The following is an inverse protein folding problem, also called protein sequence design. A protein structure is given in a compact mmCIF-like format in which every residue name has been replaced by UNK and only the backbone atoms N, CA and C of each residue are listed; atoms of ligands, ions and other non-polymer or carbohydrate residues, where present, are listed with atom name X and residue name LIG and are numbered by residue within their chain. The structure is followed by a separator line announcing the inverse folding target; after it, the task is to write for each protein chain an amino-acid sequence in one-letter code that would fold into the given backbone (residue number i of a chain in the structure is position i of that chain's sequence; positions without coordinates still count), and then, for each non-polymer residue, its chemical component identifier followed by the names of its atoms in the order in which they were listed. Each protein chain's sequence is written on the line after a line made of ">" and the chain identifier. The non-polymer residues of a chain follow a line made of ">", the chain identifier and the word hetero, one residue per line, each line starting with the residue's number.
data_IF_509419885268
#
_entry.id   IF_509419885268
#
_cell.length_a   1.000
_cell.length_b   1.000
_cell.length_c   1.000
_cell.angle_alpha   90.00
_cell.angle_beta   90.00
_cell.angle_gamma   90.00
#
_symmetry.space_group_name_H-M   'P 1'
#
loop_
_entity.id
_entity.type
_entity.pdbx_description
1 polymer ?
#
# COMPACT_ATOMS: atom_id res chain seq x y z
N UNK A 1 -36.25 12.58 -36.42
CA UNK A 1 -35.12 11.80 -36.06
C UNK A 1 -34.69 12.00 -34.92
N UNK A 2 -35.70 10.92 -34.37
CA UNK A 2 -35.82 11.30 -32.59
C UNK A 2 -34.31 10.74 -31.89
N UNK A 3 -33.62 11.19 -31.54
CA UNK A 3 -31.86 10.83 -31.18
C UNK A 3 -32.22 10.18 -29.53
N UNK A 4 -32.69 9.23 -29.68
CA UNK A 4 -32.95 8.61 -28.34
C UNK A 4 -31.89 8.65 -27.33
N UNK A 5 -31.74 9.43 -26.51
CA UNK A 5 -30.66 9.97 -25.46
C UNK A 5 -30.73 8.30 -24.60
N UNK A 6 -30.43 7.48 -24.19
CA UNK A 6 -30.60 5.91 -23.68
C UNK A 6 -29.86 6.71 -22.86
N UNK A 7 -30.73 6.74 -21.35
CA UNK A 7 -30.43 7.39 -20.00
C UNK A 7 -29.72 6.44 -19.41
N UNK A 8 -28.60 6.82 -18.83
CA UNK A 8 -27.48 6.07 -18.10
C UNK A 8 -27.83 4.41 -17.31
N UNK A 9 -27.53 3.33 -17.52
CA UNK A 9 -27.59 2.48 -16.58
C UNK A 9 -27.32 2.93 -15.26
N UNK A 10 -28.50 2.85 -14.60
CA UNK A 10 -28.46 2.82 -13.22
C UNK A 10 -28.33 1.55 -12.67
N UNK A 11 -26.85 1.23 -12.22
CA UNK A 11 -26.23 0.41 -11.48
C UNK A 11 -26.81 0.08 -10.67
N UNK A 12 -27.84 -1.41 -10.20
CA UNK A 12 -28.50 -1.83 -9.22
C UNK A 12 -27.99 -1.86 -7.73
N UNK A 13 -28.40 -1.10 -6.69
CA UNK A 13 -27.85 -1.25 -5.30
C UNK A 13 -27.53 -2.55 -4.80
N UNK A 14 -26.54 -2.61 -4.61
CA UNK A 14 -26.49 -3.91 -3.92
C UNK A 14 -26.23 -3.84 -2.57
N UNK A 15 -26.77 -5.39 -2.01
CA UNK A 15 -26.96 -5.05 -0.19
C UNK A 15 -25.45 -5.62 0.25
N UNK A 16 -25.54 -5.62 1.34
CA UNK A 16 -24.43 -6.08 2.21
C UNK A 16 -23.67 -7.04 1.85
N UNK A 17 -24.17 -8.39 1.43
CA UNK A 17 -23.52 -9.38 1.37
C UNK A 17 -22.78 -9.30 -0.37
N UNK A 18 -23.56 -8.91 -1.05
CA UNK A 18 -23.23 -8.91 -2.18
C UNK A 18 -21.72 -7.52 -2.37
N UNK A 19 -21.55 -6.37 -1.33
CA UNK A 19 -20.17 -5.66 -1.55
C UNK A 19 -19.38 -6.65 -0.71
N UNK A 20 -19.74 -7.48 0.28
CA UNK A 20 -18.74 -8.28 1.11
C UNK A 20 -18.09 -9.02 -0.08
N UNK A 21 -18.78 -9.88 -1.17
CA UNK A 21 -18.45 -10.89 -1.29
C UNK A 21 -17.81 -10.43 -3.12
N UNK A 22 -18.14 -9.02 -3.38
CA UNK A 22 -16.87 -8.37 -4.42
C UNK A 22 -15.69 -7.72 -4.21
N UNK A 23 -15.95 -7.43 -2.73
CA UNK A 23 -14.43 -7.21 -1.88
C UNK A 23 -13.69 -8.49 -0.90
N UNK A 24 -14.05 -9.11 -1.05
CA UNK A 24 -13.71 -10.55 -0.72
C UNK A 24 -11.95 -11.00 -1.15
N UNK A 25 -11.76 -10.70 -2.52
CA UNK A 25 -10.83 -10.85 -3.49
C UNK A 25 -9.72 -10.37 -2.99
N UNK A 26 -10.15 -8.39 -2.20
CA UNK A 26 -8.65 -8.32 -1.60
C UNK A 26 -8.49 -8.29 -0.36
N UNK A 27 -8.99 -8.96 0.35
CA UNK A 27 -8.42 -9.96 1.53
C UNK A 27 -7.10 -10.66 1.30
N UNK A 28 -7.32 -11.52 -0.07
CA UNK A 28 -6.36 -12.64 -0.13
C UNK A 28 -5.54 -11.95 -0.29
N UNK A 29 -5.33 -10.80 -1.52
CA UNK A 29 -4.56 -9.65 -1.99
C UNK A 29 -3.79 -9.20 -1.01
N UNK A 30 -4.27 -8.70 0.07
CA UNK A 30 -3.82 -7.95 1.42
C UNK A 30 -2.71 -9.08 2.24
N UNK A 31 -3.35 -10.55 2.60
CA UNK A 31 -2.38 -11.01 3.08
C UNK A 31 -1.75 -11.58 2.58
N UNK A 32 -1.42 -11.88 1.17
CA UNK A 32 -0.20 -12.18 0.17
C UNK A 32 0.70 -10.68 0.34
N UNK A 33 0.30 -9.82 0.57
CA UNK A 33 1.26 -8.00 0.59
C UNK A 33 1.72 -8.33 1.91
N UNK A 34 1.14 -8.64 3.02
CA UNK A 34 1.38 -8.81 4.67
C UNK A 34 2.61 -9.67 4.95
N UNK A 35 2.16 -10.85 4.29
CA UNK A 35 3.79 -12.11 4.18
C UNK A 35 4.60 -11.37 3.53
N UNK A 36 4.56 -10.89 2.56
CA UNK A 36 5.91 -10.16 2.09
C UNK A 36 6.18 -8.93 2.63
N UNK A 37 5.81 -7.91 3.38
CA UNK A 37 6.37 -6.87 3.87
C UNK A 37 7.18 -7.44 5.50
N UNK A 38 6.45 -8.54 5.91
CA UNK A 38 6.84 -9.14 7.29
C UNK A 38 7.91 -9.89 7.00
N UNK A 39 7.93 -10.86 6.35
CA UNK A 39 9.01 -11.93 6.06
C UNK A 39 10.31 -11.86 4.93
N UNK A 40 10.42 -10.78 3.70
CA UNK A 40 10.90 -11.11 2.85
C UNK A 40 12.71 -10.63 3.30
N UNK A 41 12.58 -9.26 4.17
CA UNK A 41 14.10 -8.96 4.62
C UNK A 41 14.47 -10.30 5.13
N UNK A 42 13.91 -10.77 6.08
CA UNK A 42 14.10 -11.86 7.21
C UNK A 42 14.87 -13.40 6.32
N UNK A 43 13.86 -13.38 4.97
CA UNK A 43 13.90 -14.30 3.86
C UNK A 43 15.34 -14.16 3.48
N UNK A 44 15.32 -12.90 2.83
CA UNK A 44 16.91 -12.69 1.97
C UNK A 44 18.09 -12.75 3.07
N UNK A 45 17.95 -12.19 4.68
CA UNK A 45 19.06 -12.43 5.54
C UNK A 45 19.15 -13.94 6.04
N UNK A 46 18.07 -15.00 5.67
CA UNK A 46 18.23 -16.73 5.89
C UNK A 46 18.97 -17.12 4.51
N UNK A 47 18.96 -16.79 3.54
CA UNK A 47 19.59 -17.06 2.18
C UNK A 47 20.72 -16.71 2.18
N UNK A 48 21.76 -15.56 3.22
CA UNK A 48 22.85 -14.73 3.50
C UNK A 48 22.81 -13.52 2.79
N UNK A 49 21.96 -12.61 2.90
CA UNK A 49 22.02 -11.14 2.13
C UNK A 49 22.73 -10.88 3.17
N UNK A 50 23.26 -9.15 3.12
CA UNK A 50 24.03 -8.49 3.94
C UNK A 50 22.76 -7.28 4.19
N UNK A 51 23.07 -6.71 5.46
CA UNK A 51 21.75 -5.50 5.28
C UNK A 51 21.99 -4.52 4.20
N UNK A 52 23.33 -4.56 3.56
CA UNK A 52 23.70 -3.28 2.72
C UNK A 52 23.13 -3.83 1.18
N UNK A 53 22.37 -5.26 1.15
CA UNK A 53 22.02 -5.51 -0.05
C UNK A 53 20.37 -5.35 -0.29
N UNK A 54 20.00 -5.36 1.09
CA UNK A 54 18.24 -5.33 1.32
C UNK A 54 17.40 -4.55 0.57
N UNK A 55 17.97 -3.25 0.25
CA UNK A 55 17.21 -2.08 -0.44
C UNK A 55 17.17 -2.70 -1.56
N UNK A 56 18.27 -3.38 -2.43
CA UNK A 56 18.19 -3.26 -4.26
C UNK A 56 17.20 -4.58 -4.75
N UNK A 57 17.63 -5.88 -3.12
CA UNK A 57 16.86 -6.69 -3.37
C UNK A 57 14.67 -5.91 -3.16
N UNK A 58 14.50 -5.12 -2.73
CA UNK A 58 13.24 -5.04 -2.59
C UNK A 58 12.90 -3.95 -3.58
N UNK A 59 13.76 -3.09 -5.02
CA UNK A 59 13.52 -2.49 -5.87
C UNK A 59 12.27 -3.14 -6.79
N UNK A 60 12.07 -4.48 -6.37
CA UNK A 60 10.92 -5.04 -7.52
C UNK A 60 9.51 -4.33 -6.91
N UNK A 61 9.37 -3.73 -5.25
CA UNK A 61 7.75 -3.12 -5.50
C UNK A 61 7.52 -2.18 -5.76
N UNK A 62 8.35 -0.92 -5.77
CA UNK A 62 8.06 0.54 -6.22
C UNK A 62 8.34 -0.06 -7.76
N UNK A 63 9.33 -1.11 -8.08
CA UNK A 63 9.54 -0.31 -9.88
C UNK A 63 8.64 -0.85 -10.80
N UNK A 64 7.61 -2.04 -9.90
CA UNK A 64 6.62 -3.21 -10.67
C UNK A 64 5.29 -2.15 -10.59
N UNK A 65 4.84 -1.31 -9.60
CA UNK A 65 3.94 -1.09 -8.77
C UNK A 65 3.92 0.40 -10.29
N UNK A 66 4.74 0.99 -10.35
CA UNK A 66 5.48 2.27 -11.47
C UNK A 66 4.77 1.91 -12.41
N UNK A 67 5.18 0.55 -13.40
CA UNK A 67 5.20 0.35 -14.82
C UNK A 67 4.17 -0.81 -14.11
N UNK A 68 3.37 -1.62 -13.57
CA UNK A 68 2.55 -2.81 -14.13
C UNK A 68 1.19 -2.21 -14.07
N UNK A 69 1.06 -0.86 -12.80
CA UNK A 69 -0.39 -0.69 -12.69
C UNK A 69 -1.00 -0.19 -13.51
N UNK A 70 0.04 1.20 -14.10
CA UNK A 70 -0.62 2.24 -15.73
C UNK A 70 -0.85 0.85 -16.88
N UNK A 71 -0.13 0.03 -17.00
CA UNK A 71 -0.73 -0.86 -18.05
C UNK A 71 -1.68 -1.51 -17.96
N UNK A 72 -1.64 -2.43 -16.84
CA UNK A 72 -3.31 -3.01 -16.03
C UNK A 72 -3.91 -2.36 -15.90
N UNK A 73 -4.08 -1.31 -15.76
CA UNK A 73 -5.33 -0.14 -15.80
C UNK A 73 -5.78 -0.03 -16.86
N UNK A 74 -4.68 0.42 -18.18
CA UNK A 74 -4.91 0.72 -19.60
C UNK A 74 -5.50 -0.11 -20.01
N UNK A 75 -5.04 -1.85 -19.79
CA UNK A 75 -5.74 -3.19 -20.46
C UNK A 75 -7.14 -3.14 -20.02
N UNK A 76 -7.25 -3.65 -18.49
CA UNK A 76 -8.32 -3.65 -18.15
C UNK A 76 -9.73 -3.54 -18.74
N UNK A 77 -9.24 -1.52 -18.66
CA UNK A 77 -10.39 -0.49 -18.79
C UNK A 77 -11.01 -1.08 -20.54
N UNK A 78 -9.99 -1.30 -21.30
CA UNK A 78 -10.31 -1.82 -22.77
C UNK A 78 -10.55 -3.06 -23.08
N UNK A 79 -10.52 -4.06 -22.08
CA UNK A 79 -10.68 -5.37 -22.28
C UNK A 79 -12.82 -5.80 -21.67
N UNK A 80 -12.99 -6.68 -22.56
CA UNK A 80 -14.35 -7.57 -22.46
C UNK A 80 -14.56 -8.78 -23.09
N UNK A 81 -14.82 -10.12 -22.08
CA UNK A 81 -14.62 -11.37 -22.57
C UNK A 81 -15.60 -11.56 -22.08
N UNK A 82 -16.15 -13.54 -21.97
CA UNK A 82 -16.94 -13.82 -21.41
C UNK A 82 -16.89 -13.55 -19.56
N UNK A 83 -15.29 -13.37 -19.19
CA UNK A 83 -15.26 -13.61 -17.94
C UNK A 83 -15.69 -11.88 -17.51
N UNK A 84 -15.83 -10.93 -18.39
CA UNK A 84 -16.29 -9.56 -18.20
C UNK A 84 -15.00 -8.35 -18.04
N UNK A 85 -15.11 -7.75 -17.87
CA UNK A 85 -13.51 -6.73 -18.02
C UNK A 85 -12.42 -6.50 -17.67
N UNK A 86 -12.56 -6.56 -15.78
CA UNK A 86 -11.55 -6.54 -14.64
C UNK A 86 -11.27 -8.31 -13.85
N UNK A 87 -12.21 -9.35 -14.27
CA UNK A 87 -12.12 -10.41 -13.62
C UNK A 87 -10.62 -11.10 -14.22
N UNK A 88 -10.72 -11.40 -15.41
CA UNK A 88 -9.72 -11.89 -15.74
C UNK A 88 -8.13 -11.79 -15.91
N UNK A 89 -7.73 -10.23 -15.00
CA UNK A 89 -6.71 -9.67 -14.61
C UNK A 89 -6.80 -10.10 -13.14
N UNK A 90 -7.91 -10.20 -12.30
CA UNK A 90 -7.84 -10.49 -11.23
C UNK A 90 -7.25 -12.34 -10.95
N UNK A 91 -7.69 -13.34 -11.89
CA UNK A 91 -7.32 -14.17 -11.97
C UNK A 91 -5.73 -14.71 -12.73
N UNK A 92 -5.59 -13.86 -13.29
CA UNK A 92 -4.44 -13.92 -13.68
C UNK A 92 -3.20 -13.52 -12.90
N UNK A 93 -3.49 -12.37 -12.09
CA UNK A 93 -2.44 -12.45 -11.30
C UNK A 93 -2.91 -13.03 -10.10
N UNK A 94 -4.00 -13.76 -9.40
CA UNK A 94 -4.16 -14.60 -8.12
C UNK A 94 -3.50 -15.63 -8.59
N UNK A 95 -3.65 -16.71 -9.77
CA UNK A 95 -2.82 -17.42 -10.01
C UNK A 95 -0.83 -17.41 -9.97
N UNK A 96 -0.57 -16.18 -10.51
CA UNK A 96 0.59 -15.92 -10.68
C UNK A 96 1.10 -15.66 -9.52
N UNK A 97 0.67 -14.82 -8.46
CA UNK A 97 0.80 -14.82 -7.01
C UNK A 97 0.94 -15.50 -6.30
N UNK A 98 0.42 -16.52 -6.44
CA UNK A 98 -0.61 -17.97 -5.65
C UNK A 98 0.94 -18.63 -5.83
N UNK A 99 1.43 -18.88 -7.40
CA UNK A 99 2.01 -19.85 -7.44
C UNK A 99 3.57 -19.24 -6.73
N UNK A 100 4.02 -18.18 -6.90
CA UNK A 100 5.20 -17.41 -6.46
C UNK A 100 5.26 -17.21 -4.79
N UNK A 101 4.20 -16.89 -4.30
CA UNK A 101 4.00 -17.33 -2.53
C UNK A 101 4.52 -19.19 -2.41
N UNK A 102 3.68 -19.83 -3.66
CA UNK A 102 3.76 -21.65 -3.06
C UNK A 102 5.48 -21.37 -3.30
N UNK A 103 6.26 -20.98 -4.42
CA UNK A 103 7.65 -21.54 -4.02
C UNK A 103 8.73 -20.56 -3.52
N UNK A 104 7.87 -19.10 -3.33
CA UNK A 104 8.83 -18.14 -2.20
C UNK A 104 9.62 -18.81 -1.31
N UNK A 105 9.37 -19.72 -0.34
CA UNK A 105 9.68 -20.32 0.94
C UNK A 105 10.78 -21.50 0.51
N UNK A 106 10.36 -22.14 -0.67
CA UNK A 106 11.75 -23.05 -1.07
C UNK A 106 12.64 -22.84 -1.92
N UNK A 107 13.28 -21.41 -1.73
CA UNK A 107 14.15 -20.64 -2.45
C UNK A 107 14.90 -20.86 -1.56
N UNK A 108 16.65 -21.48 -2.21
CA UNK A 108 18.11 -21.85 -1.76
C UNK A 108 18.95 -21.07 -2.00
N UNK A 109 18.59 -19.77 -2.70
CA UNK A 109 19.61 -18.87 -3.14
C UNK A 109 19.01 -17.77 -3.07
N UNK A 110 19.64 -16.40 -2.80
CA UNK A 110 19.31 -15.12 -2.82
C UNK A 110 18.75 -14.99 -3.85
N UNK A 111 19.39 -15.13 -5.31
CA UNK A 111 18.64 -14.54 -6.69
C UNK A 111 17.72 -15.00 -7.39
N UNK A 112 17.34 -16.31 -6.95
CA UNK A 112 16.02 -17.57 -6.77
C UNK A 112 14.75 -16.46 -6.18
N UNK A 113 14.85 -16.21 -4.61
CA UNK A 113 14.20 -14.93 -3.10
C UNK A 113 13.93 -13.75 -4.12
N UNK A 114 14.57 -13.04 -4.39
CA UNK A 114 14.89 -11.93 -5.30
C UNK A 114 14.07 -12.24 -6.86
N UNK A 115 13.99 -12.86 -7.78
CA UNK A 115 13.15 -12.76 -8.92
C UNK A 115 11.91 -13.35 -8.82
N UNK A 116 11.92 -14.84 -7.38
CA UNK A 116 10.11 -14.28 -7.17
C UNK A 116 9.60 -13.47 -6.66
N UNK A 117 10.21 -12.47 -5.79
CA UNK A 117 9.59 -11.46 -5.46
C UNK A 117 9.13 -10.71 -6.86
N UNK A 118 10.21 -10.33 -7.49
CA UNK A 118 9.77 -9.60 -8.86
C UNK A 118 8.66 -9.96 -9.57
N UNK A 119 8.39 -11.58 -9.64
CA UNK A 119 7.10 -12.28 -10.11
C UNK A 119 5.95 -11.84 -9.39
N UNK A 120 5.77 -12.18 -7.85
CA UNK A 120 5.21 -11.75 -6.83
C UNK A 120 4.75 -10.14 -6.94
N UNK A 121 5.61 -9.68 -6.49
CA UNK A 121 5.35 -7.68 -6.92
C UNK A 121 4.23 -7.63 -8.30
N UNK A 122 4.93 -8.05 -9.31
CA UNK A 122 4.16 -7.97 -10.69
C UNK A 122 3.12 -8.55 -10.76
N UNK A 123 2.60 -9.58 -10.18
CA UNK A 123 1.20 -10.62 -10.03
C UNK A 123 0.34 -9.41 -9.24
N UNK A 124 1.05 -9.26 -8.10
CA UNK A 124 -0.05 -8.62 -6.88
C UNK A 124 -0.36 -7.33 -7.71
N UNK A 125 0.21 -6.76 -8.26
CA UNK A 125 -0.16 -5.20 -9.34
C UNK A 125 -1.09 -5.70 -10.29
N UNK A 126 -0.96 -6.42 -10.90
CA UNK A 126 -1.54 -7.38 -12.06
C UNK A 126 -3.45 -7.26 -11.34
N UNK A 127 -3.42 -8.24 -10.29
CA UNK A 127 -5.05 -8.08 -9.62
C UNK A 127 -5.42 -6.76 -9.15
N UNK A 128 -4.62 -6.00 -8.05
CA UNK A 128 -4.95 -5.27 -6.78
C UNK A 128 -5.43 -3.67 -8.04
N UNK A 129 -4.63 -3.59 -8.89
CA UNK A 129 -5.09 -2.45 -9.69
C UNK A 129 -7.10 -2.12 -10.67
N UNK A 130 -7.02 -2.92 -11.02
CA UNK A 130 -8.43 -3.73 -11.40
C UNK A 130 -9.22 -4.00 -10.32
N UNK A 131 -9.12 -4.40 -9.27
CA UNK A 131 -9.86 -4.59 -7.90
C UNK A 131 -10.06 -3.37 -7.25
N UNK A 132 -9.68 -2.40 -7.67
CA UNK A 132 -9.51 -0.96 -7.08
C UNK A 132 -10.85 -0.48 -7.60
N UNK A 133 -10.26 -0.18 -8.95
CA UNK A 133 -11.52 0.65 -10.25
C UNK A 133 -13.17 -0.50 -10.16
N UNK A 134 -13.12 -2.07 -9.87
CA UNK A 134 -13.98 -2.78 -9.55
C UNK A 134 -15.14 -2.33 -8.82
N UNK A 135 -14.92 -1.24 -7.83
CA UNK A 135 -15.69 -1.24 -6.79
C UNK A 135 -16.44 0.25 -7.66
N UNK A 136 -15.57 1.06 -8.36
CA UNK A 136 -16.37 2.20 -8.40
C UNK A 136 -16.90 1.28 -10.07
N UNK A 137 -17.23 0.69 -10.82
CA UNK A 137 -17.43 0.04 -11.62
C UNK A 137 -18.40 -0.93 -11.45
N UNK A 138 -18.89 -1.36 -10.43
CA UNK A 138 -19.62 -2.22 -9.83
C UNK A 138 -21.16 -1.70 -9.04
N UNK A 139 -20.43 -0.33 -8.66
CA UNK A 139 -21.48 0.32 -7.52
C UNK A 139 -22.08 1.57 -8.06
N UNK A 140 -23.50 1.66 -7.81
CA UNK A 140 -23.99 3.25 -8.18
C UNK A 140 -22.72 4.41 -6.90
N UNK A 141 -22.85 5.91 -7.85
CA UNK A 141 -21.73 6.83 -7.16
C UNK A 141 -22.55 6.74 -5.77
N UNK A 142 -23.78 6.45 -5.17
CA UNK A 142 -24.42 6.25 -3.86
C UNK A 142 -23.67 5.41 -2.93
N UNK A 143 -23.37 4.52 -3.48
CA UNK A 143 -23.12 3.32 -2.95
C UNK A 143 -20.94 3.11 -2.87
N UNK A 144 -20.36 3.97 -3.23
CA UNK A 144 -19.18 4.08 -3.49
C UNK A 144 -17.89 4.19 -2.40
N UNK A 145 -18.72 5.25 -1.37
CA UNK A 145 -18.21 5.15 0.25
C UNK A 145 -18.40 3.80 0.87
N UNK A 146 -19.42 2.97 0.86
CA UNK A 146 -19.86 1.43 1.29
C UNK A 146 -19.00 0.61 0.74
N UNK A 147 -18.79 0.52 -0.25
CA UNK A 147 -18.10 -0.24 -0.82
C UNK A 147 -16.29 -0.05 -0.89
N UNK A 148 -15.55 1.37 -0.80
CA UNK A 148 -14.44 1.63 -0.74
C UNK A 148 -14.17 1.42 1.07
N UNK A 149 -15.15 1.54 2.02
CA UNK A 149 -14.99 0.78 3.03
C UNK A 149 -14.91 -0.36 3.41
N UNK A 150 -16.01 -1.39 2.63
CA UNK A 150 -15.73 -2.95 2.77
C UNK A 150 -14.44 -3.24 1.91
N UNK A 151 -13.62 -2.14 0.95
CA UNK A 151 -12.26 -2.69 0.62
C UNK A 151 -11.34 -2.70 1.28
N UNK A 152 -11.53 -1.34 2.43
CA UNK A 152 -10.51 -1.06 3.56
C UNK A 152 -10.50 -2.22 4.86
N UNK A 153 -11.82 -2.45 5.11
CA UNK A 153 -12.08 -3.45 6.24
C UNK A 153 -10.90 -5.06 5.88
N UNK A 154 -11.27 -5.16 4.55
CA UNK A 154 -10.91 -5.98 3.62
C UNK A 154 -9.28 -6.28 3.47
N UNK A 155 -8.33 -5.00 3.44
CA UNK A 155 -7.24 -4.83 3.67
C UNK A 155 -6.89 -4.51 4.70
N UNK A 156 -7.53 -4.39 6.05
CA UNK A 156 -7.14 -4.78 7.07
C UNK A 156 -6.98 -6.04 7.69
N UNK A 157 -7.89 -6.85 7.65
CA UNK A 157 -8.44 -8.06 7.72
C UNK A 157 -7.06 -8.81 7.10
N UNK A 158 -6.76 -8.66 5.97
CA UNK A 158 -5.49 -9.38 5.41
C UNK A 158 -4.28 -9.00 5.66
N UNK A 159 -3.71 -7.57 5.94
CA UNK A 159 -2.79 -7.10 6.36
C UNK A 159 -2.61 -7.54 8.17
N UNK A 160 -3.35 -8.22 9.01
CA UNK A 160 -3.38 -8.82 10.06
C UNK A 160 -2.56 -10.14 10.13
N UNK A 161 -2.16 -11.02 8.80
CA UNK A 161 -2.00 -12.21 9.19
C UNK A 161 -0.12 -11.79 8.90
N UNK A 162 -0.10 -10.92 8.77
CA UNK A 162 1.80 -10.67 9.04
C UNK A 162 2.26 -11.38 10.37
N UNK A 163 1.56 -11.52 11.48
CA UNK A 163 1.36 -12.25 12.53
C UNK A 163 1.41 -14.42 12.14
N UNK A 164 1.10 -14.22 11.01
CA UNK A 164 0.93 -16.14 10.77
C UNK A 164 1.68 -17.16 11.20
N UNK A 165 2.81 -16.42 10.96
CA UNK A 165 4.43 -17.34 11.69
C UNK A 165 4.46 -17.40 12.80
N UNK A 166 3.96 -16.37 13.61
CA UNK A 166 4.26 -16.61 14.97
C UNK A 166 2.62 -16.74 15.39
N UNK A 167 1.58 -17.09 14.73
CA UNK A 167 0.57 -17.97 15.58
C UNK A 167 0.27 -19.58 15.40
N UNK A 168 1.09 -19.80 14.30
CA UNK A 168 1.91 -21.55 13.82
C UNK A 168 2.66 -21.77 14.76
N UNK A 169 3.86 -21.07 15.06
CA UNK A 169 4.91 -21.15 16.02
C UNK A 169 4.57 -21.77 17.38
N UNK A 170 3.48 -20.51 17.83
CA UNK A 170 3.25 -20.65 19.16
C UNK A 170 1.92 -21.00 19.59
N UNK A 171 0.83 -21.55 19.38
CA UNK A 171 0.03 -21.93 18.97
C UNK A 171 -0.23 -23.57 18.59
N UNK A 172 0.12 -23.76 17.39
CA UNK A 172 0.47 -24.64 16.70
C UNK A 172 1.54 -25.92 16.75
N UNK A 173 2.94 -25.35 17.59
CA UNK A 173 4.01 -25.58 18.00
C UNK A 173 5.15 -26.11 16.58
N UNK A 174 4.94 -25.09 15.51
CA UNK A 174 5.29 -25.34 14.11
C UNK A 174 6.60 -24.71 13.95
N UNK A 175 7.76 -25.70 13.99
CA UNK A 175 9.36 -25.43 14.02
C UNK A 175 9.75 -24.18 13.48
N UNK A 176 10.12 -23.31 14.35
CA UNK A 176 11.12 -22.25 13.68
C UNK A 176 12.52 -22.31 13.38
N UNK A 177 12.95 -23.82 13.67
CA UNK A 177 14.04 -24.06 13.72
C UNK A 177 14.58 -23.98 12.21
N UNK A 178 15.94 -23.11 11.51
CA UNK A 178 16.40 -23.19 10.46
C UNK A 178 17.52 -24.59 10.60
N UNK A 179 17.69 -25.32 9.26
CA UNK A 179 18.73 -26.10 9.38
C UNK A 179 19.69 -25.71 8.14
N UNK A 180 20.81 -26.12 7.53
CA UNK A 180 22.03 -26.52 6.50
C UNK A 180 21.21 -26.83 5.29
N UNK A 181 19.97 -27.77 5.62
CA UNK A 181 18.99 -28.07 4.42
C UNK A 181 18.11 -27.38 3.92
N UNK A 182 17.90 -26.47 5.38
CA UNK A 182 16.44 -25.73 4.75
C UNK A 182 16.60 -24.46 5.42
N UNK A 183 17.27 -23.48 4.87
CA UNK A 183 17.45 -22.16 5.73
C UNK A 183 16.11 -21.31 5.98
N UNK A 184 14.95 -21.34 5.54
CA UNK A 184 13.79 -20.76 5.80
C UNK A 184 12.68 -21.90 6.47
N UNK A 185 12.43 -21.09 7.78
CA UNK A 185 11.63 -22.02 9.00
C UNK A 185 10.68 -22.58 8.53
N UNK A 186 9.95 -23.17 8.88
CA UNK A 186 8.90 -23.92 8.91
C UNK A 186 7.38 -23.08 8.74
N UNK A 187 7.32 -22.71 10.35
CA UNK A 187 6.52 -21.66 10.39
C UNK A 187 5.88 -20.58 9.33
N UNK A 188 7.58 -20.20 8.96
CA UNK A 188 7.22 -18.71 7.66
C UNK A 188 6.36 -20.03 6.22
N UNK A 189 7.36 -21.27 6.14
CA UNK A 189 6.67 -21.80 4.99
C UNK A 189 5.24 -22.10 4.83
N UNK A 190 5.04 -22.68 6.07
CA UNK A 190 3.17 -22.52 6.05
C UNK A 190 2.72 -21.10 5.70
N UNK A 191 3.13 -20.41 6.00
CA UNK A 191 2.33 -18.87 6.22
C UNK A 191 2.20 -18.40 4.57
N UNK A 192 3.68 -19.01 3.83
CA UNK A 192 3.32 -18.42 2.80
C UNK A 192 2.49 -19.42 1.75
N UNK A 193 2.29 -20.54 1.93
CA UNK A 193 1.94 -21.57 1.20
C UNK A 193 0.40 -21.32 1.87
N UNK A 194 -0.33 -21.36 3.08
CA UNK A 194 -1.11 -20.65 3.08
C UNK A 194 -1.70 -19.49 2.59
N UNK A 195 -0.99 -18.50 2.64
CA UNK A 195 -1.05 -17.00 1.86
C UNK A 195 -1.56 -17.37 0.79
N UNK A 196 -0.62 -18.21 0.02
CA UNK A 196 -1.21 -18.97 -1.60
C UNK A 196 -2.67 -19.58 -1.97
N UNK A 197 -2.94 -20.31 -0.99
CA UNK A 197 -4.10 -20.77 -1.02
C UNK A 197 -5.44 -20.03 -0.63
N UNK A 198 -5.36 -18.85 0.17
CA UNK A 198 -6.21 -17.59 0.62
C UNK A 198 -5.93 -16.79 -0.81
N UNK A 199 -4.63 -16.39 -0.95
CA UNK A 199 -4.77 -15.27 -2.24
C UNK A 199 -6.16 -15.89 -3.42
N UNK A 200 -5.46 -16.91 -3.66
CA UNK A 200 -6.31 -17.89 -5.33
C UNK A 200 -7.85 -17.96 -4.32
N UNK A 201 -7.74 -18.68 -3.20
CA UNK A 201 -9.56 -18.76 -2.91
C UNK A 201 -10.13 -17.34 -2.59
N UNK A 202 -9.67 -16.73 -2.24
CA UNK A 202 -10.25 -15.65 -1.74
C UNK A 202 -10.52 -14.64 -3.22
N UNK A 203 -9.80 -14.59 -4.17
CA UNK A 203 -10.41 -13.97 -5.79
C UNK A 203 -11.09 -14.87 -6.82
N UNK A 204 -10.75 -16.42 -6.03
CA UNK A 204 -12.02 -17.38 -7.01
C UNK A 204 -13.03 -16.97 -6.24
N UNK A 205 -13.52 -16.97 -4.90
CA UNK A 205 -14.44 -16.69 -4.30
C UNK A 205 -15.51 -15.40 -5.00
N UNK A 206 -14.76 -14.18 -5.24
CA UNK A 206 -15.18 -13.00 -5.87
C UNK A 206 -14.92 -13.10 -7.48
N UNK A 207 -15.25 -13.65 -7.76
CA UNK A 207 -14.74 -14.10 -9.62
C UNK A 207 -16.06 -14.97 -9.64
N UNK A 208 -16.57 -15.93 -9.01
CA UNK A 208 -17.77 -16.78 -9.06
C UNK A 208 -18.81 -16.70 -8.39
N UNK A 209 -19.14 -15.12 -7.42
CA UNK A 209 -20.18 -14.49 -6.50
C UNK A 209 -20.63 -13.37 -6.90
N UNK A 210 -19.83 -12.50 -8.12
CA UNK A 210 -20.11 -11.42 -8.48
C UNK A 210 -20.26 -11.68 -10.12
N UNK A 211 -20.52 -10.47 -10.70
CA UNK A 211 -21.18 -10.45 -12.38
C UNK A 211 -20.57 -9.34 -12.91
N UNK A 212 -19.77 -8.88 -13.76
CA UNK A 212 -19.86 -7.55 -14.24
C UNK A 212 -20.63 -7.05 -15.05
N UNK A 213 -20.87 -5.98 -15.08
CA UNK A 213 -22.19 -5.54 -16.04
C UNK A 213 -21.52 -5.40 -17.44
N UNK A 214 -22.02 -5.71 -18.48
CA UNK A 214 -21.53 -5.15 -19.79
C UNK A 214 -21.34 -3.11 -20.02
N UNK A 215 -20.08 -2.92 -20.60
CA UNK A 215 -20.19 -1.21 -21.14
C UNK A 215 -21.30 -1.06 -21.57
N UNK A 216 -21.83 0.23 -21.66
CA UNK A 216 -22.90 0.89 -22.14
C UNK A 216 -22.36 1.04 -23.53
N UNK A 217 -23.06 0.85 -23.97
CA UNK A 217 -23.69 0.37 -26.16
C UNK A 217 -23.16 2.13 -26.36
N UNK A 218 -21.89 2.06 -26.68
CA UNK A 218 -21.62 3.89 -27.38
C UNK A 218 -20.59 4.65 -26.16
N UNK A 219 -19.72 3.81 -25.05
CA UNK A 219 -18.75 4.41 -24.94
C UNK A 219 -17.66 3.94 -25.33
N UNK A 220 -16.98 4.69 -26.49
CA UNK A 220 -16.19 4.31 -26.99
C UNK A 220 -14.75 5.03 -25.81
N UNK A 221 -14.10 4.16 -25.86
CA UNK A 221 -12.38 4.61 -25.09
C UNK A 221 -12.15 6.10 -24.71
N UNK A 222 -12.00 6.95 -24.51
CA UNK A 222 -11.80 8.27 -24.74
C UNK A 222 -10.08 7.90 -25.37
N UNK A 223 -9.79 8.02 -26.37
CA UNK A 223 -8.54 8.04 -27.15
C UNK A 223 -7.76 9.14 -26.28
N UNK A 224 -6.95 8.42 -25.21
CA UNK A 224 -6.07 9.12 -24.63
C UNK A 224 -5.00 9.25 -25.81
N UNK A 225 -4.80 10.29 -26.18
CA UNK A 225 -3.57 10.65 -27.24
C UNK A 225 -2.13 9.94 -26.92
N UNK A 226 -1.14 9.60 -28.12
CA UNK A 226 -0.23 8.62 -27.62
C UNK A 226 0.79 9.06 -26.26
N UNK A 227 1.96 7.98 -26.28
CA UNK A 227 2.49 8.07 -25.46
C UNK A 227 3.16 9.00 -25.27
N UNK A 228 3.62 9.84 -26.57
CA UNK A 228 4.13 11.34 -26.32
C UNK A 228 3.33 12.50 -26.02
N UNK A 229 2.21 11.97 -26.09
CA UNK A 229 1.31 13.38 -26.01
C UNK A 229 0.78 13.21 -24.05
N UNK A 230 0.41 12.26 -23.73
CA UNK A 230 0.42 11.73 -22.09
C UNK A 230 1.74 12.65 -21.37
N UNK A 231 2.73 11.97 -21.81
CA UNK A 231 4.45 12.55 -21.59
C UNK A 231 4.13 13.78 -21.52
N UNK A 232 4.08 14.80 -22.54
CA UNK A 232 4.23 16.12 -22.60
C UNK A 232 3.47 16.97 -21.66
N UNK A 233 1.88 16.18 -21.50
CA UNK A 233 0.75 16.81 -20.81
C UNK A 233 1.50 16.81 -19.18
N UNK A 234 1.71 15.60 -19.00
CA UNK A 234 1.95 15.17 -17.45
C UNK A 234 3.79 16.06 -17.28
N UNK A 235 4.50 16.85 -17.92
CA UNK A 235 5.63 17.50 -17.89
C UNK A 235 5.12 18.55 -18.11
N UNK A 236 4.56 19.05 -18.42
CA UNK A 236 3.21 20.78 -18.39
C UNK A 236 2.85 20.68 -17.21
N UNK A 237 1.80 19.88 -16.76
CA UNK A 237 1.07 19.60 -15.24
C UNK A 237 2.33 19.68 -13.97
N UNK A 238 3.52 19.03 -14.39
CA UNK A 238 4.72 19.09 -13.15
C UNK A 238 5.13 20.65 -13.06
N UNK A 239 5.87 21.39 -14.28
CA UNK A 239 5.92 22.60 -14.55
C UNK A 239 5.10 23.62 -13.65
N UNK A 240 3.08 23.37 -13.95
CA UNK A 240 2.14 24.00 -13.56
C UNK A 240 2.17 23.44 -12.00
N UNK A 241 2.56 22.95 -11.29
CA UNK A 241 2.03 22.27 -10.41
C UNK A 241 1.75 23.54 -8.81
N UNK A 242 0.13 23.32 -8.30
CA UNK A 242 0.19 24.22 -7.23
C UNK A 242 1.16 24.60 -6.16
N UNK A 243 1.71 25.34 -5.92
CA UNK A 243 2.34 25.54 -4.58
C UNK A 243 2.74 24.93 -3.13
N UNK A 244 0.96 24.57 -3.04
CA UNK A 244 0.46 23.90 -2.10
C UNK A 244 1.11 21.82 -2.56
N UNK A 245 0.66 21.51 -3.72
CA UNK A 245 1.29 20.43 -4.09
C UNK A 245 2.58 20.07 -4.68
N UNK A 246 4.16 21.02 -4.48
CA UNK A 246 4.97 21.14 -4.36
C UNK A 246 5.60 21.19 -3.12
N UNK A 247 5.05 21.98 -1.68
CA UNK A 247 5.81 21.58 -0.55
C UNK A 247 4.95 20.26 0.33
N UNK A 248 3.60 19.48 -0.56
CA UNK A 248 3.29 17.78 -0.35
C UNK A 248 4.65 17.27 -0.70
N UNK A 249 4.90 17.54 -1.69
CA UNK A 249 6.12 16.48 -2.65
C UNK A 249 6.88 16.34 -2.09
N UNK A 250 7.60 17.39 -1.16
CA UNK A 250 8.83 17.00 -0.34
C UNK A 250 8.60 16.51 1.08
N UNK A 251 6.82 16.46 1.76
CA UNK A 251 6.49 16.12 3.06
C UNK A 251 6.56 14.86 3.01
N UNK A 252 5.98 14.18 1.22
CA UNK A 252 5.48 12.33 0.68
C UNK A 252 6.76 11.80 0.55
N UNK A 253 7.93 12.47 0.39
CA UNK A 253 9.39 12.12 -0.37
C UNK A 253 9.57 11.77 1.29
N UNK A 254 10.03 12.68 2.22
CA UNK A 254 10.56 12.11 3.56
C UNK A 254 9.51 11.06 4.18
N UNK A 255 8.02 11.33 4.23
CA UNK A 255 7.37 10.60 4.84
C UNK A 255 7.51 8.78 4.20
N UNK A 256 7.87 8.82 2.56
CA UNK A 256 7.83 7.26 2.35
C UNK A 256 9.41 6.48 2.25
N UNK A 257 9.87 7.50 2.23
CA UNK A 257 11.34 6.94 2.17
C UNK A 257 11.64 6.48 4.23
N UNK A 258 11.24 7.46 5.02
CA UNK A 258 11.08 6.90 6.00
C UNK A 258 10.48 5.44 6.40
N UNK A 259 9.19 5.60 5.93
CA UNK A 259 8.18 4.24 6.03
C UNK A 259 9.09 2.81 5.06
N UNK A 260 9.57 3.24 4.11
CA UNK A 260 10.28 2.40 3.50
C UNK A 260 11.27 1.70 4.03
N UNK A 261 12.33 2.15 4.84
CA UNK A 261 13.44 1.71 5.71
C UNK A 261 12.72 1.22 7.13
N UNK A 262 11.31 1.39 7.48
CA UNK A 262 10.81 0.63 8.79
C UNK A 262 10.37 -0.37 8.05
N UNK A 263 9.86 -0.59 6.59
CA UNK A 263 9.29 -1.87 6.04
C UNK A 263 10.44 -2.76 6.02
N UNK A 264 11.81 -2.31 5.27
CA UNK A 264 12.91 -3.09 4.96
C UNK A 264 13.61 -3.94 6.02
N UNK A 265 13.44 -3.03 7.59
CA UNK A 265 14.62 -3.29 8.49
C UNK A 265 13.50 -3.46 9.86
N UNK A 266 12.87 -3.12 9.89
CA UNK A 266 11.94 -3.69 11.18
C UNK A 266 11.57 -4.41 11.97
N UNK A 267 11.45 -5.76 11.26
CA UNK A 267 10.90 -7.83 11.53
C UNK A 267 12.67 -7.32 12.03
N UNK A 268 13.91 -7.74 11.09
CA UNK A 268 15.24 -7.68 11.44
C UNK A 268 15.99 -7.36 12.27
N UNK A 269 15.41 -5.79 12.59
CA UNK A 269 16.26 -4.56 13.87
C UNK A 269 15.74 -5.42 15.32
N UNK A 270 14.09 -6.05 14.89
CA UNK A 270 13.40 -6.76 16.46
C UNK A 270 14.22 -8.04 16.71
N UNK A 271 14.65 -8.67 15.61
CA UNK A 271 15.23 -9.94 15.69
C UNK A 271 16.82 -10.19 16.50
N UNK A 272 17.64 -9.19 16.52
CA UNK A 272 18.83 -8.42 16.29
C UNK A 272 18.67 -7.72 18.02
N UNK A 273 17.97 -6.63 18.15
CA UNK A 273 17.97 -5.52 19.47
C UNK A 273 17.47 -6.07 20.27
N UNK A 274 16.03 -6.88 20.10
CA UNK A 274 15.07 -7.04 20.81
C UNK A 274 15.11 -8.68 21.76
N UNK A 275 15.61 -9.65 20.59
CA UNK A 275 16.16 -10.72 20.93
C UNK A 275 17.41 -11.12 20.96
N UNK A 276 18.16 -10.19 20.71
CA UNK A 276 19.80 -10.72 20.95
C UNK A 276 19.93 -11.57 20.11
N UNK A 277 19.64 -11.50 18.93
CA UNK A 277 20.32 -12.47 17.61
C UNK A 277 21.57 -11.93 16.87
N UNK A 278 22.78 -12.96 17.01
CA UNK A 278 24.10 -12.34 16.64
C UNK A 278 23.97 -12.53 14.79
N UNK A 279 23.07 -13.78 14.28
CA UNK A 279 22.94 -14.21 13.06
C UNK A 279 22.09 -14.61 12.96
N UNK A 280 21.22 -14.80 11.30
CA UNK A 280 20.11 -15.47 11.00
C UNK A 280 19.68 -17.02 11.60
N UNK A 281 20.82 -17.56 11.83
CA UNK A 281 20.97 -19.24 12.61
C UNK A 281 20.53 -19.08 13.90
N UNK A 282 20.84 -17.89 14.75
CA UNK A 282 20.48 -18.12 16.07
C UNK A 282 19.13 -19.11 16.51
N UNK A 283 19.18 -19.19 17.76
CA UNK A 283 17.60 -19.57 18.03
C UNK A 283 16.66 -18.88 18.10
N UNK A 284 16.81 -17.64 18.86
CA UNK A 284 16.23 -16.33 18.82
C UNK A 284 15.83 -15.56 17.85
N UNK A 285 16.73 -15.57 16.46
CA UNK A 285 16.66 -14.78 15.42
C UNK A 285 14.37 -15.07 14.88
N UNK A 286 14.28 -16.15 14.78
CA UNK A 286 12.78 -16.67 14.00
C UNK A 286 11.69 -16.11 14.83
N UNK A 287 12.36 -16.32 16.12
CA UNK A 287 11.08 -15.65 17.31
C UNK A 287 11.13 -13.78 16.97
N UNK A 288 12.10 -13.12 17.04
CA UNK A 288 12.40 -11.70 17.02
C UNK A 288 11.37 -11.76 15.68
N UNK A 289 12.01 -12.23 14.78
CA UNK A 289 10.82 -12.02 12.98
C UNK A 289 9.62 -12.30 13.01
N UNK A 290 9.14 -13.27 14.22
CA UNK A 290 7.93 -13.46 13.84
C UNK A 290 7.06 -12.33 14.79
N UNK A 291 7.74 -12.07 15.77
CA UNK A 291 7.28 -10.90 16.96
C UNK A 291 7.73 -9.42 16.15
N UNK A 292 8.30 -9.30 15.03
CA UNK A 292 7.80 -8.08 14.12
C UNK A 292 6.81 -8.35 13.41
N UNK A 293 6.37 -9.62 12.65
CA UNK A 293 5.10 -9.79 12.46
C UNK A 293 3.63 -9.78 12.93
N UNK A 294 3.86 -9.86 14.25
CA UNK A 294 2.67 -9.53 15.55
C UNK A 294 2.68 -8.24 15.90
N UNK A 295 4.04 -7.26 15.66
CA UNK A 295 3.66 -5.83 15.49
C UNK A 295 3.00 -4.83 14.14
N UNK A 296 3.72 -5.58 13.22
CA UNK A 296 3.21 -5.38 11.70
C UNK A 296 1.75 -5.62 11.71
N UNK A 297 0.61 -6.57 12.54
CA UNK A 297 -0.48 -6.68 12.69
C UNK A 297 -1.44 -5.58 13.19
N UNK A 298 -0.26 -5.45 14.63
CA UNK A 298 -0.85 -5.03 15.33
C UNK A 298 -0.74 -3.81 15.38
N UNK A 299 0.15 -2.75 14.17
CA UNK A 299 0.02 -1.44 13.79
C UNK A 299 -1.14 -1.56 12.79
N UNK A 300 -1.56 -2.46 12.11
CA UNK A 300 -3.06 -2.03 11.01
C UNK A 300 -4.00 -2.42 12.03
N UNK A 301 -4.47 -2.95 13.21
CA UNK A 301 -5.12 -2.54 13.68
C UNK A 301 -5.44 -1.38 14.52
N UNK A 302 -4.21 -0.62 14.45
CA UNK A 302 -4.43 0.24 15.32
C UNK A 302 -4.75 1.49 14.43
N UNK A 303 -4.67 1.13 12.72
CA UNK A 303 -4.97 1.90 11.57
C UNK A 303 -6.66 2.32 11.44
N UNK A 304 -6.58 0.89 11.58
CA UNK A 304 -8.52 0.59 11.33
C UNK A 304 -8.95 1.78 12.42
N UNK A 305 -8.84 1.27 13.41
CA UNK A 305 -9.82 2.09 14.51
C UNK A 305 -9.32 3.31 14.66
N UNK A 306 -7.93 3.87 14.56
CA UNK A 306 -7.99 5.20 14.17
C UNK A 306 -8.46 6.08 12.98
N UNK A 307 -8.61 4.96 12.04
CA UNK A 307 -9.58 5.74 10.73
C UNK A 307 -10.80 6.08 11.05
N UNK A 308 -11.06 5.49 11.90
CA UNK A 308 -12.95 6.07 12.63
C UNK A 308 -12.86 7.36 13.01
N UNK A 309 -11.62 7.72 13.76
CA UNK A 309 -11.33 8.88 14.82
C UNK A 309 -11.09 10.12 14.11
N UNK A 310 -10.22 9.93 12.86
CA UNK A 310 -9.66 10.73 12.41
C UNK A 310 -10.74 11.95 11.50
N UNK A 311 -11.27 11.70 10.70
CA UNK A 311 -12.48 12.38 9.94
C UNK A 311 -12.87 13.74 11.66
N UNK A 312 -13.38 12.98 13.05
CA UNK A 312 -13.46 13.97 14.02
C UNK A 312 -12.38 14.58 14.29
N UNK A 313 -11.15 14.37 14.48
CA UNK A 313 -10.08 14.90 14.64
C UNK A 313 -9.81 15.91 13.74
N UNK A 314 -9.80 15.69 12.44
CA UNK A 314 -9.74 16.45 11.67
C UNK A 314 -10.58 17.83 11.17
N UNK A 315 -12.02 17.43 11.58
CA UNK A 315 -12.80 18.52 11.90
C UNK A 315 -12.29 19.79 13.04
N UNK A 316 -11.77 18.65 13.78
CA UNK A 316 -10.96 19.51 14.90
C UNK A 316 -10.08 20.85 14.93
N UNK A 317 -9.45 19.99 14.43
CA UNK A 317 -7.36 20.58 14.40
C UNK A 317 -7.36 20.66 12.89
N UNK A 318 -7.89 20.74 11.78
CA UNK A 318 -8.30 20.83 10.74
C UNK A 318 -6.87 19.70 10.22
N UNK A 319 -6.96 19.16 8.82
CA UNK A 319 -6.01 18.32 8.58
C UNK A 319 -4.68 18.43 8.01
N UNK A 320 -3.55 19.82 8.32
CA UNK A 320 -2.84 20.22 8.25
C UNK A 320 -2.29 19.40 9.40
N UNK A 321 -2.96 20.09 10.62
CA UNK A 321 -2.81 20.14 12.22
C UNK A 321 -2.63 18.33 12.28
N UNK A 322 -3.56 17.24 11.70
CA UNK A 322 -3.70 16.52 12.35
C UNK A 322 -3.24 15.56 11.94
N UNK A 323 -2.72 15.44 10.16
CA UNK A 323 -1.17 14.81 9.72
C UNK A 323 0.27 15.05 10.23
N UNK A 324 0.13 16.55 11.08
CA UNK A 324 1.72 16.54 11.57
C UNK A 324 1.54 16.07 13.36
N UNK A 325 0.33 15.86 13.81
CA UNK A 325 0.48 15.22 15.12
C UNK A 325 0.20 13.62 14.79
N UNK A 326 -0.45 13.14 13.58
CA UNK A 326 0.12 11.54 13.35
C UNK A 326 1.29 11.89 12.76
N UNK A 327 2.10 12.48 12.30
CA UNK A 327 3.46 11.47 11.22
C UNK A 327 4.05 12.01 12.79
N UNK A 328 4.17 12.76 13.47
CA UNK A 328 4.99 12.76 15.19
C UNK A 328 4.84 11.64 16.05
N UNK A 329 3.68 11.10 15.78
CA UNK A 329 3.11 10.11 16.50
C UNK A 329 4.12 8.64 16.06
N UNK A 330 4.10 8.34 14.53
CA UNK A 330 4.99 7.55 13.52
C UNK A 330 6.05 7.82 14.25
N UNK A 331 6.94 9.01 13.95
CA UNK A 331 8.24 9.56 14.05
C UNK A 331 8.89 9.26 15.38
N UNK A 332 8.00 9.39 16.39
CA UNK A 332 8.30 8.87 18.11
C UNK A 332 8.17 7.43 18.16
N UNK A 333 7.21 6.64 17.52
CA UNK A 333 7.02 5.45 17.85
C UNK A 333 8.51 4.30 16.70
N UNK A 334 9.19 5.34 15.99
CA UNK A 334 10.10 4.45 15.45
C UNK A 334 11.26 4.79 15.63
N UNK A 335 11.62 6.20 15.93
CA UNK A 335 12.45 6.42 16.69
C UNK A 335 12.78 5.70 18.54
N UNK A 336 11.83 5.21 19.30
CA UNK A 336 11.82 4.47 20.19
C UNK A 336 12.01 3.11 20.53
N UNK A 337 12.27 2.69 19.08
CA UNK A 337 12.61 1.15 18.86
C UNK A 337 13.96 0.59 19.02
N UNK A 338 15.21 2.15 18.96
CA UNK A 338 16.48 2.09 19.41
C UNK A 338 16.59 1.82 20.82
N UNK A 339 15.70 2.41 21.97
CA UNK A 339 15.89 2.22 23.39
C UNK A 339 15.03 1.11 24.10
N UNK A 340 13.94 0.30 23.06
CA UNK A 340 13.17 -0.62 23.54
C UNK A 340 13.94 -1.76 23.20
N UNK A 341 13.88 -2.77 24.48
CA UNK A 341 15.45 -3.99 24.02
C UNK A 341 13.89 -4.97 24.96
N UNK A 342 12.73 -4.64 24.98
CA UNK A 342 11.71 -5.88 25.08
C UNK A 342 10.55 -5.75 24.03
N UNK A 343 9.97 -6.89 23.73
CA UNK A 343 8.88 -7.32 23.07
C UNK A 343 7.99 -6.49 23.18
N UNK A 344 7.35 -6.35 24.16
CA UNK A 344 5.74 -5.69 24.26
C UNK A 344 5.51 -4.37 24.51
N UNK A 345 6.81 -3.42 25.04
CA UNK A 345 6.43 -1.81 24.68
C UNK A 345 6.72 -1.82 22.93
N UNK A 346 7.43 -2.54 22.17
CA UNK A 346 7.51 -2.19 20.84
C UNK A 346 6.21 -2.21 20.10
N UNK A 347 4.94 -2.35 20.24
CA UNK A 347 3.47 -2.47 20.33
C UNK A 347 2.53 -1.08 20.28
N UNK A 348 3.64 -0.27 21.46
CA UNK A 348 3.54 1.31 21.94
C UNK A 348 3.89 1.76 20.20
N UNK A 349 4.87 1.53 20.33
CA UNK A 349 5.85 2.04 18.97
C UNK A 349 5.44 2.20 17.65
N UNK A 350 4.60 1.07 17.61
CA UNK A 350 3.89 0.31 16.47
C UNK A 350 2.21 1.16 16.45
N UNK A 351 1.96 1.29 17.49
CA UNK A 351 0.39 1.92 17.66
C UNK A 351 1.01 3.12 17.24
N UNK A 352 1.88 4.00 17.60
CA UNK A 352 2.03 5.41 17.16
C UNK A 352 2.15 5.77 15.08
N UNK A 353 3.21 4.00 14.61
CA UNK A 353 3.00 4.11 13.33
C UNK A 353 1.80 3.76 12.68
N UNK A 354 0.36 3.55 12.90
CA UNK A 354 -1.00 2.82 13.10
C UNK A 354 -1.25 4.43 12.51
N UNK A 355 -1.03 4.72 13.55
CA UNK A 355 -1.49 5.89 13.82
C UNK A 355 -1.09 7.36 12.15
N UNK A 356 0.04 7.04 12.11
CA UNK A 356 0.51 7.79 10.82
C UNK A 356 0.52 7.04 9.80
N UNK A 357 0.19 5.95 9.71
CA UNK A 357 0.10 5.20 8.58
C UNK A 357 -1.36 5.69 8.43
N UNK A 358 -2.52 5.62 9.29
CA UNK A 358 -4.16 5.93 8.75
C UNK A 358 -3.57 7.76 7.77
N UNK A 359 -3.44 8.53 8.60
CA UNK A 359 -3.40 9.74 7.96
C UNK A 359 -2.12 10.17 6.68
N UNK A 360 -1.67 9.02 6.63
CA UNK A 360 -0.65 9.28 5.16
C UNK A 360 -1.46 8.70 4.36
N UNK A 361 -2.15 7.78 4.03
CA UNK A 361 -3.14 7.21 3.09
C UNK A 361 -4.42 8.84 3.24
N UNK A 362 -4.61 9.09 3.68
CA UNK A 362 -5.99 9.86 3.46
C UNK A 362 -5.89 11.82 3.89
N UNK A 363 -4.50 12.08 4.81
CA UNK A 363 -4.61 13.65 5.15
C UNK A 363 -3.85 14.41 3.52
N UNK A 364 -3.07 13.87 3.02
CA UNK A 364 -2.31 14.34 1.97
C UNK A 364 -3.35 14.54 1.01
N UNK A 365 -3.93 13.58 0.60
CA UNK A 365 -5.48 13.79 -0.48
C UNK A 365 -5.90 14.96 0.15
N UNK A 366 -6.41 14.60 0.39
CA UNK A 366 -7.74 15.64 0.95
C UNK A 366 -7.14 17.11 1.07
N UNK A 367 -5.67 17.22 1.52
CA UNK A 367 -5.07 18.67 1.31
C UNK A 367 -5.17 18.75 -0.21
N UNK A 368 -4.67 17.90 -1.00
CA UNK A 368 -3.65 17.95 -2.30
C UNK A 368 -5.57 18.33 -3.15
N UNK A 369 -6.53 17.40 -2.69
CA UNK A 369 -7.75 17.78 -3.64
C UNK A 369 -8.42 19.09 -3.27
N UNK A 370 -8.27 19.84 -2.27
CA UNK A 370 -8.86 21.48 -2.02
C UNK A 370 -8.11 22.30 -2.73
N UNK A 371 -6.67 22.12 -3.58
CA UNK A 371 -5.49 22.62 -3.90
C UNK A 371 -5.90 22.49 -5.49
N UNK A 372 -6.34 21.75 -6.09
CA UNK A 372 -6.28 21.54 -7.83
C UNK A 372 -7.24 21.73 -8.11
N UNK A 373 -6.93 22.07 -9.82
CA UNK A 373 -8.23 22.42 -10.53
C UNK A 373 -9.29 20.93 -10.54
N UNK A 374 -10.47 20.64 -10.86
CA UNK A 374 -11.01 19.35 -10.59
C UNK A 374 -11.13 18.77 -12.14
N UNK A 375 -10.96 19.44 -13.25
CA UNK A 375 -10.54 19.56 -14.36
C UNK A 375 -9.25 18.37 -14.60
N UNK A 376 -8.10 18.38 -13.84
CA UNK A 376 -6.95 17.95 -14.37
C UNK A 376 -6.50 16.89 -13.11
N UNK A 377 -7.67 16.85 -12.03
CA UNK A 377 -7.09 16.29 -10.81
C UNK A 377 -6.72 14.68 -11.21
N UNK A 378 -6.86 13.92 -12.35
CA UNK A 378 -6.89 12.53 -12.77
C UNK A 378 -5.18 12.82 -12.94
N UNK A 379 -4.77 13.51 -13.74
CA UNK A 379 -2.90 14.17 -14.14
C UNK A 379 -2.69 14.46 -12.56
N UNK A 380 -3.14 15.43 -11.86
CA UNK A 380 -2.32 15.80 -10.84
C UNK A 380 -2.52 14.65 -9.64
N UNK A 381 -3.05 13.63 -9.43
CA UNK A 381 -2.96 12.19 -8.71
C UNK A 381 -2.09 11.76 -9.38
N UNK A 382 -1.96 11.21 -10.36
CA UNK A 382 -1.54 10.42 -10.96
C UNK A 382 0.63 11.02 -10.73
N UNK A 383 0.84 12.25 -10.69
CA UNK A 383 2.11 12.98 -10.24
C UNK A 383 1.89 12.95 -8.89
N UNK A 384 0.88 13.22 -7.78
CA UNK A 384 1.03 12.89 -6.42
C UNK A 384 1.67 11.14 -6.05
N UNK A 385 1.46 10.48 -6.97
CA UNK A 385 1.56 9.03 -6.68
C UNK A 385 3.30 8.86 -6.58
N UNK A 386 3.59 9.80 -8.06
CA UNK A 386 5.27 9.27 -8.22
C UNK A 386 6.19 9.90 -6.99
N UNK A 387 5.29 10.88 -6.49
CA UNK A 387 6.11 11.33 -4.73
C UNK A 387 6.13 10.07 -4.11
N UNK A 388 5.62 9.47 -3.72
CA UNK A 388 5.41 8.14 -3.08
C UNK A 388 6.30 6.84 -3.88
N UNK A 389 6.32 6.50 -5.16
CA UNK A 389 7.01 5.76 -5.49
C UNK A 389 8.99 5.95 -5.84
N UNK A 390 9.01 7.64 -6.06
CA UNK A 390 10.33 8.14 -6.29
C UNK A 390 11.06 8.14 -5.39
N UNK A 391 10.75 8.56 -3.98
CA UNK A 391 11.41 8.19 -2.94
C UNK A 391 12.10 6.58 -2.42
N UNK A 392 10.75 5.36 -2.97
CA UNK A 392 11.36 4.21 -2.38
C UNK A 392 12.12 3.77 -3.71
N UNK A 393 12.13 4.31 -4.91
CA UNK A 393 13.01 3.55 -6.09
C UNK A 393 14.71 4.49 -5.52
N UNK A 394 14.55 5.29 -5.21
CA UNK A 394 15.61 6.46 -4.44
C UNK A 394 16.38 5.39 -3.05
N UNK A 395 15.68 4.85 -2.43
CA UNK A 395 16.04 3.85 -1.15
C UNK A 395 16.39 2.95 -1.95
N UNK A 396 15.67 2.34 -2.50
CA UNK A 396 16.11 0.84 -2.84
C UNK A 396 17.94 0.94 -3.73
N UNK A 397 17.99 2.20 -4.83
CA UNK A 397 19.09 2.47 -5.19
C UNK A 397 20.47 2.84 -4.07
N UNK A 398 20.16 3.61 -3.41
CA UNK A 398 21.49 4.47 -2.30
C UNK A 398 21.61 4.17 -1.05
N UNK A 399 20.35 3.34 -0.65
CA UNK A 399 20.35 3.34 1.13
C UNK A 399 21.57 2.04 1.05
N UNK A 400 21.40 1.49 0.62
CA UNK A 400 22.69 0.42 0.74
C UNK A 400 24.26 0.79 1.53
N UNK A 401 24.46 1.79 -0.02
CA UNK A 401 25.77 2.57 0.26
C UNK A 401 25.94 3.78 1.98
N UNK A 402 24.00 3.92 2.81
CA UNK A 402 23.84 4.70 3.49
C UNK A 402 23.93 3.49 4.86
N UNK A 403 23.88 2.32 4.65
CA UNK A 403 24.12 1.40 5.56
C UNK A 403 25.25 0.58 5.70
N UNK A 404 25.84 0.59 4.68
CA UNK A 404 27.29 0.25 4.86
C UNK A 404 28.25 1.49 5.60
N UNK A 405 28.16 2.53 5.05
CA UNK A 405 29.67 3.58 5.55
C UNK A 405 28.73 4.78 6.51
N UNK A 406 27.52 4.65 6.66
CA UNK A 406 26.98 5.55 7.59
C UNK A 406 26.47 5.18 8.88
N UNK A 407 26.10 3.72 8.61
CA UNK A 407 24.67 2.98 9.68
C UNK A 407 25.76 2.26 10.37
N UNK A 408 27.23 1.92 9.86
CA UNK A 408 27.41 0.54 10.07
C UNK A 408 27.02 -0.78 9.93
N UNK A 409 25.82 -1.39 8.79
CA UNK A 409 24.98 -2.19 8.96
C UNK A 409 24.06 -2.18 10.43
N UNK A 410 23.92 -1.30 10.93
CA UNK A 410 23.28 -1.27 11.86
C UNK A 410 21.87 -0.87 11.55
N UNK A 411 20.54 -2.23 11.51
CA UNK A 411 18.69 -2.30 11.14
C UNK A 411 18.61 -1.40 12.02
N UNK A 412 18.65 -1.35 13.51
CA UNK A 412 17.74 -0.54 14.47
C UNK A 412 18.24 0.84 14.15
N UNK A 413 19.63 1.41 13.56
CA UNK A 413 19.43 2.57 13.35
C UNK A 413 19.04 3.47 11.98
N UNK A 414 18.17 1.83 11.06
CA UNK A 414 17.92 2.88 9.60
C UNK A 414 16.46 2.66 10.51
N UNK A 415 16.22 1.77 11.21
CA UNK A 415 14.17 2.32 11.65
C UNK A 415 14.32 3.60 12.26
N UNK A 416 15.39 3.94 13.19
CA UNK A 416 15.62 5.08 14.15
C UNK A 416 15.80 6.42 12.95
N UNK A 417 16.46 6.34 11.68
CA UNK A 417 16.81 7.54 11.00
C UNK A 417 15.49 7.41 10.16
N UNK A 418 15.09 6.48 9.74
CA UNK A 418 13.26 6.45 9.24
C UNK A 418 12.71 7.30 10.09
N UNK A 419 12.67 7.02 11.37
CA UNK A 419 11.75 7.75 12.23
C UNK A 419 11.93 9.17 12.34
N UNK A 420 12.79 9.54 11.91
CA UNK A 420 13.72 11.23 12.13
C UNK A 420 13.20 11.96 10.36
N UNK A 421 12.96 11.21 9.38
CA UNK A 421 12.93 11.07 8.05
C UNK A 421 10.90 11.78 8.40
N UNK A 422 10.33 10.79 8.98
CA UNK A 422 8.99 11.24 9.70
C UNK A 422 8.89 12.36 10.48
N UNK A 423 9.93 12.42 11.42
CA UNK A 423 9.88 14.19 12.22
C UNK A 423 10.29 15.11 11.32
N UNK A 424 10.83 15.01 10.30
CA UNK A 424 11.11 15.81 9.50
C UNK A 424 10.11 16.56 8.52
N UNK A 425 9.20 15.08 7.83
CA UNK A 425 8.28 15.96 7.46
C UNK A 425 6.88 15.98 8.36
N UNK A 426 6.88 15.63 9.80
CA UNK A 426 6.07 16.49 10.45
C UNK A 426 6.36 17.86 10.41
N UNK A 427 8.12 18.07 10.44
CA UNK A 427 8.18 19.86 10.63
C UNK A 427 7.58 20.45 9.41
N UNK A 428 7.94 19.65 8.13
CA UNK A 428 7.76 20.28 6.83
C UNK A 428 6.58 20.56 6.43
N UNK A 429 5.39 19.79 7.31
CA UNK A 429 4.22 19.56 7.09
C UNK A 429 3.47 21.49 7.37
N UNK A 430 4.04 21.69 8.99
CA UNK A 430 3.90 23.08 9.22
C UNK A 430 4.08 23.97 8.16
N UNK A 431 4.73 24.09 7.11
CA UNK A 431 5.07 25.10 6.75
C UNK A 431 3.72 24.89 4.91
N UNK A 432 3.10 24.17 4.84
CA UNK A 432 2.21 23.46 3.74
C UNK A 432 1.28 24.44 3.84
N UNK A 433 0.93 25.28 2.86
CA UNK A 433 -0.07 25.99 2.60
C UNK A 433 -1.89 25.53 2.43
N UNK A 434 -2.27 25.76 3.12
CA UNK A 434 -3.81 25.10 2.59
C UNK A 434 -4.42 26.14 1.76
N UNK A 435 -4.15 26.66 0.51
CA UNK A 435 -4.85 26.80 -0.79
C UNK A 435 -6.42 26.37 -0.47
N UNK A 436 -7.12 26.98 -0.28
CA UNK A 436 -8.22 26.59 -0.43
C UNK A 436 -9.09 27.84 -1.86
N UNK A 437 -9.18 26.79 -3.23
CA UNK A 437 -9.52 27.33 -4.70
C UNK A 437 -10.65 28.25 -4.04
N UNK A 438 -11.04 29.41 -4.46
CA UNK A 438 -12.02 30.17 -4.08
C UNK A 438 -13.18 29.46 -5.07
N UNK A 439 -14.33 29.25 -4.16
CA UNK A 439 -15.28 28.53 -4.96
C UNK A 439 -16.09 29.37 -6.22
N UNK A 440 -16.08 29.31 -7.50
CA UNK A 440 -16.61 29.74 -9.15
C UNK A 440 -17.74 30.79 -7.95
N UNK A 441 -17.26 32.08 -8.34
CA UNK A 441 -18.28 32.81 -7.88
C UNK A 441 -19.88 32.81 -8.41
N UNK A 442 -20.96 32.35 -7.63
CA UNK A 442 -21.96 31.89 -8.27
C UNK A 442 -22.77 33.19 -9.07
N UNK A 443 -22.15 32.95 -10.79
CA UNK A 443 -22.69 33.53 -11.84
C UNK A 443 -23.65 34.01 -11.14
N UNK A 444 -23.70 35.68 -10.81
CA UNK A 444 -25.17 36.44 -10.54
C UNK A 444 -26.50 35.80 -11.65
N UNK A 445 -27.32 35.30 -10.81
CA UNK A 445 -28.36 34.82 -11.62
C UNK A 445 -29.34 36.52 -12.22
N UNK A 446 -28.93 36.56 -13.08
CA UNK A 446 -29.15 37.84 -13.97
C UNK A 446 -30.80 38.01 -13.45
N UNK A 447 -31.73 38.87 -12.80
CA UNK A 447 -32.83 39.61 -12.42
C UNK A 447 -33.86 38.61 -13.52
N UNK A 448 -34.79 38.29 -13.26
CA UNK A 448 -35.71 37.93 -14.57
C UNK A 448 -36.41 39.37 -14.63
N UNK A 449 -36.71 39.67 -15.63
CA UNK A 449 -37.23 40.92 -16.06
C UNK A 449 -38.69 41.21 -15.36
N UNK A 450 -39.28 41.81 -14.76
CA UNK A 450 -40.60 42.31 -14.12
C UNK A 450 -41.31 42.15 -14.92
N UNK A 451 -42.52 41.13 -15.54
CA UNK A 451 -43.58 41.67 -16.09
C UNK A 451 -44.30 42.76 -15.70
N UNK A 452 -44.64 43.57 -16.99
CA UNK A 452 -45.49 44.48 -16.40
C UNK A 452 -47.29 43.79 -17.36
#
# INVERSE_FOLDING_TARGET
>A
TYTIVEAPMNKPRLNFWQIWNMSFGFLGIQFGWSLQMANMSPIYEYLGAKPDQIPILWLAAPLTGLIVQPIIGHMSDHTWNRMGRRRPYFLTGAILSSLALLVMPMSSVLWMAAGLLWILDASINISMEPFRAFVADMLPDEQHTRGFAMQSLMIGLGASFSALPFLLSHFFGVSTASSSTQAIPNAVRYSFWAGSVTFLGAVLWTIFTTREYPPASGEKPKAVGGPGALAREVFKSMAEMPQTMKQLALVQFCTWLGLFWMWLYFGVAVAHNVYGADNPQAPHYTEGVEWGGVCFAFYSVVTFFYAMALPSIAERFGPRLTHVMSLSAGALGMMSVMVIHRPMPLLLSMAGVGIAWTSILSMPYAILAGSIPKEKTGIYMGIFNMFIVLPEICSALFFGWVMSHVLGNNRVLAVFAGGCFLALAAFLMLFVRQSTMPEPSAIPVAAAPARA
#
